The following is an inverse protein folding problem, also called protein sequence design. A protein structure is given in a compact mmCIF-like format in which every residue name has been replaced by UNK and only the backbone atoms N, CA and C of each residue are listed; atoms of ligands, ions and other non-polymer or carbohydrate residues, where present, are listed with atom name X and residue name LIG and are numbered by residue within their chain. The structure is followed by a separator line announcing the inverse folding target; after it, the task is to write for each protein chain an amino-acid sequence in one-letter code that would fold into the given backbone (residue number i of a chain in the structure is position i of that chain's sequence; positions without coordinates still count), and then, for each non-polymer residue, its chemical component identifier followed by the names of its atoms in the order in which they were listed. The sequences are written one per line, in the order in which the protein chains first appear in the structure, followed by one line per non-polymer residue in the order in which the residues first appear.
data_IF_543491497893
#
_entry.id   IF_543491497893
#
_cell.length_a   1.000
_cell.length_b   1.000
_cell.length_c   1.000
_cell.angle_alpha   90.00
_cell.angle_beta   90.00
_cell.angle_gamma   90.00
#
_symmetry.space_group_name_H-M   'P 1'
#
loop_
_entity.id
_entity.type
_entity.pdbx_description
1 polymer ?
#
# COMPACT_ATOMS: atom_id res chain seq x y z
N UNK A 1 -13.49 -10.06 12.58
CA UNK A 1 -13.03 -10.95 12.36
C UNK A 1 -13.40 -11.25 11.03
N UNK A 2 -14.69 -12.39 10.72
CA UNK A 2 -15.16 -12.73 9.70
C UNK A 2 -15.46 -12.15 8.42
N UNK A 3 -16.51 -10.72 8.75
CA UNK A 3 -16.85 -9.75 7.85
C UNK A 3 -15.36 -8.67 6.91
N UNK A 4 -13.92 -9.00 7.62
CA UNK A 4 -13.15 -8.06 7.29
C UNK A 4 -12.30 -9.27 6.24
N UNK A 5 -12.46 -10.68 6.78
CA UNK A 5 -11.28 -12.11 6.14
C UNK A 5 -12.65 -11.98 4.85
N UNK A 6 -14.22 -11.64 4.75
CA UNK A 6 -14.92 -12.18 3.72
C UNK A 6 -14.44 -11.02 2.78
N UNK A 7 -14.41 -9.72 3.14
CA UNK A 7 -14.15 -8.61 2.51
C UNK A 7 -12.76 -8.99 1.58
N UNK A 8 -11.34 -9.15 2.38
CA UNK A 8 -10.57 -9.07 1.51
C UNK A 8 -10.58 -10.45 0.70
N UNK A 9 -11.33 -11.37 0.84
CA UNK A 9 -10.97 -12.98 0.01
C UNK A 9 -12.33 -12.04 -1.02
N UNK A 10 -13.15 -11.50 -1.27
CA UNK A 10 -14.18 -11.34 -2.22
C UNK A 10 -12.98 -9.86 -2.77
N UNK A 11 -12.12 -9.42 -2.36
CA UNK A 11 -11.11 -8.28 -3.00
C UNK A 11 -10.30 -8.89 -3.86
N UNK A 12 -9.34 -10.18 -3.67
CA UNK A 12 -8.84 -10.71 -3.95
C UNK A 12 -9.50 -11.44 -5.21
N UNK A 13 -10.78 -12.04 -5.15
CA UNK A 13 -11.43 -12.44 -6.48
C UNK A 13 -11.81 -11.68 -7.28
N UNK A 14 -11.98 -10.80 -6.78
CA UNK A 14 -12.77 -9.63 -7.93
C UNK A 14 -11.40 -8.99 -8.29
N UNK A 15 -9.56 -8.97 -8.51
CA UNK A 15 -9.01 -8.54 -9.01
C UNK A 15 -8.23 -10.19 -9.54
N UNK A 16 -9.16 -11.31 -9.56
CA UNK A 16 -8.42 -12.41 -10.54
C UNK A 16 -8.96 -12.56 -11.86
N UNK A 17 -10.24 -12.18 -11.95
CA UNK A 17 -10.69 -12.00 -13.40
C UNK A 17 -9.74 -10.82 -14.00
N UNK A 18 -8.79 -10.66 -13.87
CA UNK A 18 -7.69 -9.49 -14.86
C UNK A 18 -7.21 -10.15 -15.26
N UNK A 19 -6.39 -12.02 -14.81
CA UNK A 19 -5.39 -12.70 -15.12
C UNK A 19 -5.42 -13.33 -16.08
N UNK A 20 -6.77 -13.75 -16.80
CA UNK A 20 -6.74 -14.41 -17.76
C UNK A 20 -7.31 -14.19 -19.45
N UNK A 21 -5.82 -13.62 -19.82
CA UNK A 21 -5.76 -13.79 -21.24
C UNK A 21 -4.44 -13.67 -21.62
N UNK A 22 -3.46 -14.52 -21.45
CA UNK A 22 -1.49 -14.61 -21.59
C UNK A 22 -1.61 -15.74 -22.58
N UNK A 23 -1.85 -14.95 -24.02
CA UNK A 23 -1.87 -15.84 -25.42
C UNK A 23 -1.00 -14.38 -26.15
N UNK A 24 0.00 -14.23 -26.40
CA UNK A 24 0.66 -13.75 -27.48
C UNK A 24 2.16 -12.89 -26.43
N UNK A 25 3.03 -12.69 -27.03
CA UNK A 25 3.88 -11.78 -27.02
C UNK A 25 3.62 -10.50 -27.57
N UNK A 26 3.50 -9.47 -26.99
CA UNK A 26 3.04 -8.02 -27.46
C UNK A 26 4.35 -7.24 -27.43
N UNK A 27 4.72 -6.90 -28.45
CA UNK A 27 5.95 -5.69 -28.58
C UNK A 27 5.68 -4.58 -28.14
N UNK A 28 6.66 -4.46 -26.98
CA UNK A 28 6.80 -3.16 -26.12
C UNK A 28 6.41 -1.99 -26.94
N UNK A 29 5.92 -1.74 -28.14
CA UNK A 29 5.59 -0.51 -28.53
C UNK A 29 4.29 0.04 -28.71
N UNK A 30 3.40 -0.90 -27.98
CA UNK A 30 1.80 0.17 -28.49
C UNK A 30 1.44 0.48 -26.77
N UNK A 31 1.22 1.81 -27.14
CA UNK A 31 0.92 3.18 -25.96
C UNK A 31 -0.39 2.52 -24.84
N UNK A 32 -0.73 1.31 -25.45
CA UNK A 32 -1.95 1.02 -24.25
C UNK A 32 -1.14 -0.03 -22.86
N UNK A 33 0.23 -0.49 -23.13
CA UNK A 33 1.19 -1.27 -21.92
C UNK A 33 1.26 -0.04 -21.48
N UNK A 34 1.98 0.83 -21.76
CA UNK A 34 2.77 1.80 -20.79
C UNK A 34 1.73 2.95 -19.94
N UNK A 35 -0.10 2.70 -20.91
CA UNK A 35 -0.91 3.06 -20.10
C UNK A 35 -1.09 2.07 -18.72
N UNK A 36 -1.06 1.02 -19.55
CA UNK A 36 -1.51 -0.19 -18.07
C UNK A 36 -0.42 -0.12 -16.57
N UNK A 37 1.02 0.51 -17.67
CA UNK A 37 2.05 0.35 -16.14
C UNK A 37 1.93 1.56 -15.34
N UNK A 38 1.64 2.52 -16.50
CA UNK A 38 1.54 3.95 -15.08
C UNK A 38 0.41 3.94 -14.07
N UNK A 39 -0.92 2.85 -14.82
CA UNK A 39 -2.45 3.06 -13.26
C UNK A 39 -1.97 2.01 -12.81
N UNK A 40 -0.75 0.50 -12.91
CA UNK A 40 -0.24 -0.31 -11.77
C UNK A 40 0.08 0.62 -10.92
N UNK A 41 1.01 1.52 -11.61
CA UNK A 41 2.34 1.96 -10.61
C UNK A 41 1.55 2.87 -9.66
N UNK A 42 0.27 3.70 -10.48
CA UNK A 42 -0.45 4.91 -9.43
C UNK A 42 -0.97 3.73 -8.40
N UNK A 43 -1.87 2.88 -8.87
CA UNK A 43 -2.81 2.50 -8.19
C UNK A 43 -2.36 2.05 -6.97
N UNK A 44 -0.50 0.79 -7.06
CA UNK A 44 0.31 0.20 -5.82
C UNK A 44 0.46 1.28 -4.56
N UNK A 45 0.69 2.41 -4.90
CA UNK A 45 1.18 3.52 -4.06
C UNK A 45 0.04 4.16 -3.89
N UNK A 46 -0.90 4.23 -4.38
CA UNK A 46 -2.49 5.46 -3.97
C UNK A 46 -3.40 4.06 -2.61
N UNK A 47 -3.31 2.98 -3.34
CA UNK A 47 -4.02 2.05 -2.15
C UNK A 47 -3.25 1.96 -1.26
N UNK A 48 -2.18 1.66 -1.12
CA UNK A 48 -0.74 1.20 -0.05
C UNK A 48 -0.90 2.54 1.19
N UNK A 49 -1.08 3.89 0.32
CA UNK A 49 -1.28 5.04 1.13
C UNK A 49 -2.44 5.07 1.53
N UNK A 50 -3.56 4.79 1.43
CA UNK A 50 -5.08 5.12 1.84
C UNK A 50 -5.25 3.96 3.20
N UNK A 51 -4.51 2.96 3.29
CA UNK A 51 -4.65 1.53 4.19
C UNK A 51 -3.50 2.58 5.18
N UNK A 52 -2.31 3.11 5.03
CA UNK A 52 -1.22 3.69 6.06
C UNK A 52 -1.82 4.89 6.26
N UNK A 53 -2.24 5.45 5.71
CA UNK A 53 -3.12 6.80 6.38
C UNK A 53 -4.12 7.12 7.33
N UNK A 54 -4.99 6.15 6.97
CA UNK A 54 -6.27 5.84 8.34
C UNK A 54 -5.96 4.83 9.62
N UNK A 55 -4.48 3.91 9.23
CA UNK A 55 -3.91 3.56 10.53
C UNK A 55 -2.98 4.10 10.89
N UNK A 56 -1.79 5.43 10.56
CA UNK A 56 -1.45 6.03 11.33
C UNK A 56 -2.31 7.08 12.17
N UNK A 57 -3.49 7.74 11.32
CA UNK A 57 -4.29 8.61 12.04
C UNK A 57 -5.29 7.89 13.14
N UNK A 58 -5.40 6.77 12.96
CA UNK A 58 -6.16 6.35 14.04
C UNK A 58 -4.96 5.81 15.42
N UNK A 59 -3.85 5.40 14.93
CA UNK A 59 -2.46 5.42 15.99
C UNK A 59 -2.16 6.86 16.39
N UNK A 60 -2.07 7.77 16.23
CA UNK A 60 -1.59 9.15 16.50
C UNK A 60 -2.66 9.17 17.24
N UNK A 61 -3.84 9.52 17.11
CA UNK A 61 -4.99 9.76 18.12
C UNK A 61 -5.42 8.97 19.00
N UNK A 62 -4.57 7.70 19.46
CA UNK A 62 -4.57 6.71 20.03
C UNK A 62 -3.53 7.44 21.24
N UNK A 63 -2.69 7.35 20.57
CA UNK A 63 -1.08 7.96 21.47
C UNK A 63 -1.52 9.95 21.63
N UNK A 64 -2.36 10.50 21.22
CA UNK A 64 -2.25 11.85 22.02
C UNK A 64 -3.37 11.72 23.08
N UNK A 65 -4.46 10.82 22.98
CA UNK A 65 -5.53 10.49 23.79
C UNK A 65 -4.34 9.91 24.95
N UNK A 66 -3.82 8.88 24.66
CA UNK A 66 -3.10 8.84 26.11
C UNK A 66 -2.17 9.34 26.92
N UNK A 67 -1.24 10.21 25.94
CA UNK A 67 -0.46 11.37 26.45
C UNK A 67 -0.89 12.66 27.09
N UNK A 68 -2.12 13.22 26.63
CA UNK A 68 -3.29 13.87 27.47
C UNK A 68 -3.89 13.58 28.46
N UNK A 69 -3.94 11.98 28.94
CA UNK A 69 -4.66 11.61 30.44
C UNK A 69 -3.33 11.23 31.34
N UNK A 70 -2.46 10.85 30.91
CA UNK A 70 -1.27 10.78 31.46
C UNK A 70 0.56 11.20 31.12
N UNK A 71 0.53 12.61 30.83
CA UNK A 71 1.59 13.35 30.76
C UNK A 71 3.17 12.47 31.12
N UNK A 72 3.35 12.10 32.24
CA UNK A 72 4.55 11.40 32.81
C UNK A 72 4.70 10.19 31.60
N UNK A 73 3.90 9.55 31.21
CA UNK A 73 3.69 8.65 29.93
C UNK A 73 5.04 8.77 28.94
N UNK A 74 4.22 10.70 28.73
CA UNK A 74 4.86 10.70 27.14
C UNK A 74 5.73 10.18 25.99
N UNK A 75 6.92 10.62 26.74
CA UNK A 75 8.45 9.75 26.82
C UNK A 75 8.13 8.51 26.14
N UNK A 76 7.26 7.47 26.94
CA UNK A 76 7.41 5.60 26.26
C UNK A 76 5.82 5.80 25.07
N UNK A 77 5.46 6.72 25.33
CA UNK A 77 3.81 6.94 24.37
C UNK A 77 4.56 6.96 22.78
N UNK A 78 5.43 8.30 22.57
CA UNK A 78 5.84 8.47 21.78
C UNK A 78 6.92 7.71 21.00
N UNK A 79 7.97 6.46 21.81
CA UNK A 79 8.61 5.82 20.96
C UNK A 79 7.87 4.89 20.93
N UNK A 80 7.05 4.27 21.47
CA UNK A 80 5.96 3.06 20.71
C UNK A 80 5.17 3.55 19.84
N UNK A 81 4.93 4.87 19.71
CA UNK A 81 3.61 5.68 18.22
C UNK A 81 5.22 5.84 17.27
N UNK A 82 5.87 6.15 17.78
CA UNK A 82 6.84 6.34 15.93
C UNK A 82 7.36 4.84 15.93
N UNK A 83 7.87 3.81 16.21
CA UNK A 83 8.00 2.31 16.06
C UNK A 83 6.64 2.14 15.19
N UNK A 84 5.61 1.98 15.63
CA UNK A 84 4.52 1.63 15.07
C UNK A 84 4.07 2.26 13.95
N UNK A 85 4.71 3.85 14.00
CA UNK A 85 4.44 4.29 12.62
C UNK A 85 5.31 4.21 11.64
N UNK A 86 6.56 3.98 12.41
CA UNK A 86 7.73 3.46 10.92
C UNK A 86 7.19 1.98 10.65
N UNK A 87 6.79 1.11 11.43
CA UNK A 87 6.03 -0.15 10.61
C UNK A 87 4.98 0.51 9.95
N UNK A 88 4.46 0.35 10.23
CA UNK A 88 2.95 1.08 9.19
C UNK A 88 3.33 1.48 7.95
N UNK A 89 4.28 2.60 7.88
CA UNK A 89 4.85 3.39 6.80
C UNK A 89 5.58 2.11 5.71
N UNK A 90 6.19 1.49 6.54
CA UNK A 90 6.87 0.59 5.27
C UNK A 90 5.58 0.11 4.18
N UNK A 91 4.80 -0.42 4.69
CA UNK A 91 3.99 -0.79 3.43
C UNK A 91 3.68 0.33 2.37
N UNK A 92 3.58 1.38 2.54
CA UNK A 92 3.53 2.69 1.47
C UNK A 92 4.68 2.22 0.57
N UNK A 93 5.86 2.26 1.60
CA UNK A 93 7.23 2.10 0.87
C UNK A 93 7.57 0.96 0.43
N UNK A 94 7.14 0.03 0.02
CA UNK A 94 6.69 -1.21 -0.35
C UNK A 94 6.07 -1.27 -1.93
N UNK A 95 5.26 -0.10 -2.06
CA UNK A 95 3.75 0.33 -2.87
C UNK A 95 4.94 1.10 -3.92
N UNK A 96 5.49 2.38 -3.08
CA UNK A 96 6.68 2.88 -3.94
C UNK A 96 7.34 2.80 -4.68
N UNK A 97 8.50 1.30 -4.10
CA UNK A 97 9.52 0.41 -4.53
C UNK A 97 8.83 -0.15 -5.69
N UNK A 98 7.78 -0.90 -5.75
CA UNK A 98 7.07 -1.36 -6.97
C UNK A 98 6.75 -0.43 -8.09
N UNK A 99 6.04 0.38 -7.69
CA UNK A 99 5.95 1.72 -8.30
C UNK A 99 7.42 2.09 -9.13
N UNK A 100 7.92 2.00 -8.34
CA UNK A 100 9.43 2.56 -8.94
C UNK A 100 10.13 1.84 -10.36
N UNK A 101 10.11 0.49 -9.86
CA UNK A 101 10.47 -0.95 -10.52
C UNK A 101 9.83 -0.68 -11.73
N UNK A 102 8.43 -0.60 -11.63
CA UNK A 102 7.67 -0.55 -13.12
C UNK A 102 7.69 0.65 -13.73
N UNK A 103 8.36 1.55 -13.46
CA UNK A 103 8.40 2.84 -14.16
C UNK A 103 9.93 2.86 -14.42
N UNK A 104 11.28 2.14 -14.35
CA UNK A 104 12.70 3.18 -14.04
C UNK A 104 13.27 1.49 -14.26
N UNK A 105 12.72 0.45 -13.96
CA UNK A 105 13.34 -0.85 -13.86
C UNK A 105 12.43 -1.92 -14.34
N UNK A 106 11.90 -1.67 -15.37
CA UNK A 106 10.38 -2.77 -15.40
C UNK A 106 11.47 -4.23 -16.17
N UNK A 107 11.38 -4.99 -15.56
CA UNK A 107 11.65 -6.62 -16.11
C UNK A 107 10.80 -7.19 -17.25
N UNK A 108 9.73 -6.50 -17.31
CA UNK A 108 9.42 -6.88 -18.51
C UNK A 108 9.94 -6.42 -19.85
N UNK A 109 10.47 -5.21 -19.63
CA UNK A 109 10.72 -3.84 -21.02
C UNK A 109 12.37 -4.49 -21.47
N UNK A 110 13.10 -6.00 -20.93
CA UNK A 110 14.14 -6.23 -21.75
C UNK A 110 14.28 -6.55 -22.74
#
# INVERSE_FOLDING_TARGET
MKKVSALTVLMVLALSGIALASGGEAPMASGVNIALVCLAAALSVGVAALGCGIGMGSGIGGACSGIARNPEASGKITVTMIIGLALIESLTIYGLVISLILLFANPLLG
#
